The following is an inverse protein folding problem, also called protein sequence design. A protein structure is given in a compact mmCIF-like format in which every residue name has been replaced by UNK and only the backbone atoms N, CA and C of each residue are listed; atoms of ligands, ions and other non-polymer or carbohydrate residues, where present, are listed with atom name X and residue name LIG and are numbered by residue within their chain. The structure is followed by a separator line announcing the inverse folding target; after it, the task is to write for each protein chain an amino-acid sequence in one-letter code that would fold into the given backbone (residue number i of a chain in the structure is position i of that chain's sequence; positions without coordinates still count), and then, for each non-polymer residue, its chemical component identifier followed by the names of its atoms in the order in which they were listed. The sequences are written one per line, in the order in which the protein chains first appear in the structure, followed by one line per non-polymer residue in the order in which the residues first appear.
data_IF_657878862006
#
_entry.id   IF_657878862006
#
_cell.length_a   1.000
_cell.length_b   1.000
_cell.length_c   1.000
_cell.angle_alpha   90.00
_cell.angle_beta   90.00
_cell.angle_gamma   90.00
#
_symmetry.space_group_name_H-M   'P 1'
#
loop_
_entity.id
_entity.type
_entity.pdbx_description
1 polymer ?
#
# COMPACT_ATOMS: atom_id res chain seq x y z
N UNK A 1 -47.36 -9.94 -55.16
CA UNK A 1 -45.96 -10.26 -55.03
C UNK A 1 -45.71 -10.53 -53.78
N UNK A 2 -45.44 -11.63 -53.45
CA UNK A 2 -44.86 -11.84 -51.81
C UNK A 2 -45.81 -12.02 -50.85
N UNK A 3 -46.53 -13.51 -50.53
CA UNK A 3 -45.79 -14.54 -49.94
C UNK A 3 -46.28 -14.26 -48.12
N UNK A 4 -47.34 -15.19 -47.72
CA UNK A 4 -47.69 -15.42 -46.63
C UNK A 4 -46.78 -15.94 -45.55
N UNK A 5 -46.87 -15.66 -44.21
CA UNK A 5 -46.33 -16.81 -43.56
C UNK A 5 -46.90 -16.69 -42.04
N UNK A 6 -47.07 -17.61 -41.68
CA UNK A 6 -48.46 -18.01 -40.48
C UNK A 6 -47.23 -18.14 -39.44
N UNK A 7 -48.18 -17.95 -38.00
CA UNK A 7 -47.30 -17.79 -37.05
C UNK A 7 -47.31 -19.03 -36.39
N UNK A 8 -45.75 -19.90 -35.71
CA UNK A 8 -45.81 -20.63 -35.26
C UNK A 8 -45.86 -20.94 -34.35
N UNK A 9 -46.32 -21.82 -33.21
CA UNK A 9 -46.71 -21.73 -31.53
C UNK A 9 -45.50 -22.52 -31.66
N UNK A 10 -44.37 -21.99 -30.57
CA UNK A 10 -43.77 -22.79 -30.08
C UNK A 10 -44.39 -22.96 -28.43
N UNK A 11 -44.29 -23.98 -28.00
CA UNK A 11 -45.02 -24.29 -27.07
C UNK A 11 -43.69 -24.77 -25.91
N UNK A 12 -43.49 -24.43 -24.87
CA UNK A 12 -42.44 -24.16 -24.48
C UNK A 12 -42.68 -25.64 -22.89
N UNK A 13 -41.84 -26.52 -23.44
CA UNK A 13 -41.99 -27.71 -22.49
C UNK A 13 -41.29 -27.43 -21.56
N UNK A 14 -41.93 -27.55 -20.37
CA UNK A 14 -41.16 -27.11 -18.77
C UNK A 14 -40.65 -27.54 -18.10
N UNK A 15 -38.90 -28.08 -18.30
CA UNK A 15 -38.10 -28.69 -17.44
C UNK A 15 -37.71 -28.10 -15.83
N UNK A 16 -38.69 -28.52 -15.21
CA UNK A 16 -37.96 -28.76 -13.64
C UNK A 16 -37.39 -29.20 -13.57
N UNK A 17 -35.74 -28.80 -12.84
CA UNK A 17 -34.63 -29.30 -12.62
C UNK A 17 -34.63 -29.99 -11.52
N UNK A 18 -33.77 -31.27 -11.53
CA UNK A 18 -33.99 -31.88 -10.45
C UNK A 18 -33.08 -31.61 -9.33
N UNK A 19 -34.24 -31.84 -7.80
CA UNK A 19 -33.31 -30.92 -6.51
C UNK A 19 -31.84 -30.99 -6.29
N UNK A 20 -31.48 -30.07 -5.27
CA UNK A 20 -29.78 -30.68 -4.80
C UNK A 20 -29.96 -31.65 -4.21
N UNK A 21 -29.12 -32.35 -4.22
CA UNK A 21 -28.24 -33.61 -3.87
C UNK A 21 -27.57 -32.63 -2.41
N UNK A 22 -27.81 -32.91 -1.01
CA UNK A 22 -26.94 -32.54 -0.32
C UNK A 22 -25.77 -33.01 0.31
N UNK A 23 -24.84 -33.46 -0.31
CA UNK A 23 -23.39 -34.22 -0.07
C UNK A 23 -22.58 -33.65 1.50
N UNK A 24 -23.21 -33.91 2.37
CA UNK A 24 -22.53 -34.13 3.56
C UNK A 24 -20.89 -33.95 3.40
N UNK A 25 -20.35 -33.11 3.13
CA UNK A 25 -18.76 -33.00 3.47
C UNK A 25 -18.24 -33.30 4.78
N UNK A 26 -17.43 -34.36 5.17
CA UNK A 26 -16.88 -34.04 7.18
C UNK A 26 -15.60 -33.28 6.35
N UNK A 27 -15.98 -32.38 6.77
CA UNK A 27 -14.77 -31.35 6.76
C UNK A 27 -13.98 -32.03 8.03
N UNK A 28 -12.41 -32.79 7.66
CA UNK A 28 -11.61 -33.24 8.59
C UNK A 28 -10.61 -31.68 8.72
N UNK A 29 -10.86 -31.07 10.29
CA UNK A 29 -10.49 -29.90 10.84
C UNK A 29 -9.16 -30.43 11.20
N UNK A 30 -8.17 -30.61 10.26
CA UNK A 30 -6.58 -30.20 10.52
C UNK A 30 -6.08 -28.87 11.27
N UNK A 31 -6.82 -28.70 12.21
CA UNK A 31 -5.53 -27.64 13.03
C UNK A 31 -4.40 -27.30 12.33
N UNK A 32 -4.04 -26.84 11.46
CA UNK A 32 -2.76 -26.49 11.15
C UNK A 32 -2.43 -25.16 12.37
N UNK A 33 -1.53 -25.73 13.08
CA UNK A 33 -0.77 -24.82 13.96
C UNK A 33 0.00 -23.73 13.27
N UNK A 34 -0.08 -22.06 13.21
CA UNK A 34 0.28 -21.38 12.10
C UNK A 34 1.87 -21.64 11.88
N UNK A 35 2.52 -22.25 10.67
CA UNK A 35 3.86 -22.70 10.90
C UNK A 35 4.75 -21.26 11.49
N UNK A 36 5.35 -21.31 12.42
CA UNK A 36 6.33 -20.59 12.78
C UNK A 36 7.20 -20.12 12.09
N UNK A 37 7.64 -18.11 12.40
CA UNK A 37 8.10 -17.80 11.20
C UNK A 37 9.14 -18.02 10.83
N UNK A 38 9.49 -19.41 10.11
CA UNK A 38 10.82 -19.70 9.24
C UNK A 38 11.98 -19.00 9.54
N UNK A 39 12.03 -17.62 9.49
CA UNK A 39 12.90 -17.21 8.90
C UNK A 39 13.70 -15.90 9.95
N UNK A 40 12.99 -16.04 11.33
CA UNK A 40 13.29 -15.42 12.65
C UNK A 40 15.17 -15.33 12.80
N UNK A 41 15.86 -16.57 11.79
CA UNK A 41 17.33 -17.14 12.23
C UNK A 41 17.83 -16.47 10.79
N UNK A 42 17.25 -16.07 9.76
CA UNK A 42 17.76 -15.15 8.54
C UNK A 42 17.88 -13.78 8.75
N UNK A 43 16.88 -13.46 9.68
CA UNK A 43 17.32 -11.58 10.23
C UNK A 43 17.29 -12.00 11.77
N UNK A 44 18.53 -12.34 12.36
CA UNK A 44 18.27 -12.16 13.94
C UNK A 44 18.47 -10.74 14.14
N UNK A 45 17.37 -10.14 14.63
CA UNK A 45 16.71 -8.89 15.30
C UNK A 45 17.72 -8.04 15.89
N UNK A 46 18.85 -8.90 16.81
CA UNK A 46 19.49 -8.18 17.56
C UNK A 46 20.76 -7.86 16.82
N UNK A 47 20.92 -8.27 15.34
CA UNK A 47 21.88 -7.60 15.11
C UNK A 47 21.95 -5.95 14.27
N UNK A 48 20.75 -5.80 13.96
CA UNK A 48 20.29 -4.40 13.41
C UNK A 48 19.98 -3.35 14.81
N UNK A 49 20.21 -1.88 13.86
CA UNK A 49 19.69 -1.05 14.97
C UNK A 49 18.03 -0.64 15.16
N UNK A 50 18.13 -0.25 16.02
CA UNK A 50 16.73 0.04 16.58
C UNK A 50 16.76 1.56 16.35
N UNK A 51 15.33 1.93 15.82
CA UNK A 51 14.97 3.84 15.56
C UNK A 51 13.67 3.77 15.95
N UNK A 52 14.25 4.87 17.21
CA UNK A 52 13.12 5.37 18.26
C UNK A 52 12.57 6.60 17.69
N UNK A 53 12.86 6.89 16.80
CA UNK A 53 12.18 8.48 16.24
C UNK A 53 10.61 7.87 15.64
N UNK A 54 9.79 9.51 15.77
CA UNK A 54 8.49 9.57 15.56
C UNK A 54 8.25 9.51 14.13
N UNK A 55 9.34 10.20 13.43
CA UNK A 55 9.69 10.59 11.91
C UNK A 55 10.01 9.57 10.61
N UNK A 56 9.81 8.59 11.11
CA UNK A 56 9.90 7.14 9.96
C UNK A 56 8.62 7.34 8.85
N UNK A 57 9.22 7.42 7.55
CA UNK A 57 7.94 7.88 6.18
C UNK A 57 8.70 9.43 6.20
N UNK A 58 7.36 9.77 5.35
CA UNK A 58 6.95 10.86 4.19
C UNK A 58 6.67 12.01 6.19
N UNK A 59 7.08 13.07 6.18
CA UNK A 59 7.15 14.22 6.97
C UNK A 59 7.30 15.28 6.45
N UNK A 60 6.76 16.56 7.01
CA UNK A 60 6.36 17.74 6.17
C UNK A 60 6.86 18.61 7.46
N UNK A 61 7.76 20.44 6.76
CA UNK A 61 7.73 20.98 7.96
C UNK A 61 6.64 22.28 8.02
N UNK A 62 6.54 23.54 8.82
CA UNK A 62 5.46 24.43 8.85
C UNK A 62 5.59 24.81 7.21
N UNK A 63 6.88 24.67 6.34
CA UNK A 63 7.08 25.55 5.49
C UNK A 63 6.58 24.76 4.05
N UNK A 64 6.07 23.71 4.18
CA UNK A 64 5.99 22.55 3.53
C UNK A 64 7.11 21.50 2.61
N UNK A 65 8.03 22.06 3.43
CA UNK A 65 8.91 20.59 3.02
C UNK A 65 9.41 19.41 3.53
N UNK A 66 8.92 18.52 2.56
CA UNK A 66 9.62 17.38 2.87
C UNK A 66 10.81 16.63 3.04
N UNK A 67 10.42 15.85 4.46
CA UNK A 67 11.33 14.98 4.60
C UNK A 67 11.16 13.61 4.71
N UNK A 68 11.53 12.74 3.97
CA UNK A 68 11.52 11.25 3.49
C UNK A 68 12.43 10.35 4.97
N UNK A 69 12.30 9.89 6.06
CA UNK A 69 13.17 8.68 6.74
C UNK A 69 12.98 7.87 6.31
N UNK A 70 13.92 6.59 5.56
CA UNK A 70 13.19 5.19 5.72
C UNK A 70 14.33 4.29 6.28
N UNK A 71 14.19 3.20 7.15
CA UNK A 71 15.40 2.61 8.24
C UNK A 71 15.17 1.66 7.18
N UNK A 72 16.49 1.19 6.59
CA UNK A 72 17.51 -0.08 6.09
C UNK A 72 18.83 -0.08 6.33
N UNK A 73 18.89 -0.45 7.71
CA UNK A 73 20.70 -0.25 8.09
C UNK A 73 21.43 -1.18 7.13
N UNK A 74 21.00 -2.15 6.31
CA UNK A 74 21.53 -3.19 5.54
C UNK A 74 22.34 -2.53 4.26
N UNK A 75 21.39 -1.41 3.78
CA UNK A 75 21.46 -0.88 2.44
C UNK A 75 23.03 0.14 2.70
N UNK A 76 23.86 -0.13 1.50
CA UNK A 76 24.95 0.76 0.82
C UNK A 76 24.66 2.03 0.37
N UNK A 77 23.45 1.91 -0.43
CA UNK A 77 23.27 2.88 -0.51
C UNK A 77 21.36 2.99 -1.00
N UNK A 78 20.60 4.04 -0.69
CA UNK A 78 19.17 4.24 -0.93
C UNK A 78 19.08 5.50 -1.85
N UNK A 79 17.90 4.84 -2.56
CA UNK A 79 17.40 6.27 -3.77
C UNK A 79 16.09 6.39 -3.64
N UNK A 80 15.47 7.29 -3.60
CA UNK A 80 14.43 7.82 -4.30
C UNK A 80 13.88 7.97 -5.52
N UNK A 81 13.07 7.43 -6.28
CA UNK A 81 12.63 7.65 -7.90
C UNK A 81 11.29 8.25 -8.20
N UNK A 82 11.57 10.00 -8.12
CA UNK A 82 9.98 10.38 -8.39
C UNK A 82 8.87 10.16 -9.52
N UNK A 83 7.81 10.21 -9.43
CA UNK A 83 7.37 9.85 -10.75
C UNK A 83 6.11 11.08 -10.95
N UNK A 84 5.77 11.53 -12.03
CA UNK A 84 4.54 12.20 -12.20
C UNK A 84 3.45 11.20 -12.12
N UNK A 85 3.17 10.28 -12.36
CA UNK A 85 2.08 9.54 -12.22
C UNK A 85 1.75 8.31 -11.23
N UNK A 86 0.77 7.80 -10.55
CA UNK A 86 0.14 6.52 -9.53
C UNK A 86 0.83 5.22 -10.47
N UNK A 87 0.76 5.34 -11.41
CA UNK A 87 1.17 4.16 -12.01
C UNK A 87 1.54 4.12 -13.84
N UNK A 88 2.60 3.78 -13.88
CA UNK A 88 2.94 3.39 -15.40
C UNK A 88 4.14 4.93 -15.28
N UNK A 89 4.46 5.23 -16.84
CA UNK A 89 5.26 6.65 -16.69
C UNK A 89 6.46 6.29 -16.49
N UNK A 90 8.35 7.25 -17.07
CA UNK A 90 9.08 6.94 -16.62
C UNK A 90 9.44 7.85 -14.99
N UNK A 91 10.74 7.84 -14.76
CA UNK A 91 10.87 8.22 -13.15
C UNK A 91 11.20 9.78 -14.17
N UNK A 92 10.41 10.71 -12.98
CA UNK A 92 10.97 11.88 -13.19
C UNK A 92 12.43 12.71 -13.06
N UNK A 93 12.27 12.12 -11.49
CA UNK A 93 13.78 12.37 -10.85
C UNK A 93 14.34 10.79 -10.09
N UNK A 94 15.45 11.24 -9.78
CA UNK A 94 15.94 10.23 -8.88
C UNK A 94 17.46 10.68 -7.99
N UNK A 95 16.94 11.11 -6.73
CA UNK A 95 17.72 11.26 -5.67
C UNK A 95 18.11 10.18 -4.81
N UNK A 96 19.95 10.66 -4.55
CA UNK A 96 20.16 9.64 -3.22
C UNK A 96 19.49 10.33 -1.63
N UNK A 97 19.46 9.20 -0.95
CA UNK A 97 19.18 9.64 0.40
C UNK A 97 20.51 9.60 1.20
N UNK A 98 20.72 10.45 2.32
CA UNK A 98 22.05 10.68 3.00
C UNK A 98 21.46 9.49 4.16
N UNK A 99 22.74 8.66 4.31
CA UNK A 99 22.58 8.28 5.34
C UNK A 99 22.83 8.94 7.13
N UNK A 100 21.50 8.46 7.62
CA UNK A 100 21.73 8.94 9.26
C UNK A 100 21.85 8.11 10.25
N UNK A 101 21.00 8.36 11.63
CA UNK A 101 21.21 7.52 12.49
C UNK A 101 20.80 6.46 12.44
N UNK A 102 20.83 5.00 13.56
CA UNK A 102 20.22 3.74 13.60
C UNK A 102 19.99 3.17 12.53
N UNK A 103 20.57 3.86 11.53
CA UNK A 103 20.48 2.80 9.86
C UNK A 103 19.74 3.16 9.58
N UNK A 104 18.70 4.68 9.60
CA UNK A 104 17.84 5.58 8.54
C UNK A 104 18.53 6.15 7.79
N UNK A 105 17.71 6.73 7.08
CA UNK A 105 18.63 7.49 5.74
C UNK A 105 17.68 8.32 5.63
N UNK A 106 17.56 9.67 5.21
CA UNK A 106 17.21 11.11 5.12
C UNK A 106 17.33 11.77 3.31
N UNK A 107 15.86 11.62 2.94
CA UNK A 107 16.32 12.98 2.09
C UNK A 107 15.18 13.93 1.89
N UNK A 108 15.60 15.21 2.22
CA UNK A 108 14.50 16.59 1.96
C UNK A 108 14.48 16.97 0.75
N UNK A 109 13.14 17.40 0.02
CA UNK A 109 12.62 18.35 -1.05
C UNK A 109 12.03 19.57 -0.63
N UNK A 110 12.09 20.46 -1.58
CA UNK A 110 11.70 21.36 -1.61
C UNK A 110 10.10 21.71 -1.32
N UNK A 111 9.50 22.38 -0.89
CA UNK A 111 8.23 22.77 -0.62
C UNK A 111 7.60 22.85 -2.25
N UNK A 112 5.93 22.05 -2.29
CA UNK A 112 5.68 22.35 -3.33
C UNK A 112 5.79 21.06 -4.57
N UNK A 113 6.98 20.22 -3.84
CA UNK A 113 6.93 18.91 -4.72
C UNK A 113 6.07 18.39 -4.66
N UNK A 114 5.47 16.93 -5.42
CA UNK A 114 4.03 16.26 -5.56
C UNK A 114 4.61 15.34 -6.32
N UNK A 115 3.78 14.73 -6.56
CA UNK A 115 3.29 12.99 -7.67
C UNK A 115 4.24 12.06 -6.63
N UNK A 116 4.47 10.69 -7.23
CA UNK A 116 4.92 9.75 -6.62
C UNK A 116 5.93 9.19 -6.27
N UNK A 117 6.29 8.47 -5.53
CA UNK A 117 7.67 8.14 -5.31
C UNK A 117 7.80 6.35 -4.90
N UNK A 118 9.39 5.94 -5.14
CA UNK A 118 8.94 4.31 -4.95
C UNK A 118 10.79 4.54 -3.87
N UNK A 119 11.17 3.63 -3.50
CA UNK A 119 12.34 3.79 -2.77
C UNK A 119 12.81 2.08 -3.18
N UNK A 120 14.28 2.75 -3.39
CA UNK A 120 15.27 1.59 -4.03
C UNK A 120 16.47 1.75 -3.45
N UNK A 121 16.97 0.11 -2.28
CA UNK A 121 18.16 -0.17 -1.44
C UNK A 121 19.15 -0.81 -3.13
N UNK A 122 20.58 -0.66 -2.31
CA UNK A 122 21.76 -1.57 -2.76
C UNK A 122 21.74 -1.86 -1.77
N UNK A 123 22.01 -3.38 -1.90
CA UNK A 123 22.82 -3.97 -0.85
C UNK A 123 23.97 -5.18 -1.59
N UNK A 124 24.67 -5.41 -0.87
CA UNK A 124 25.60 -6.67 -2.04
C UNK A 124 26.16 -5.58 -2.95
N UNK A 125 26.55 -4.92 -3.36
CA UNK A 125 26.28 -3.90 -4.76
C UNK A 125 25.13 -4.22 -5.56
N UNK A 126 24.27 -4.55 -5.55
CA UNK A 126 23.32 -4.81 -6.53
C UNK A 126 21.86 -3.84 -6.04
N UNK A 127 21.24 -3.19 -6.86
CA UNK A 127 20.37 -2.37 -6.76
C UNK A 127 18.96 -3.83 -6.87
N UNK A 128 18.22 -3.09 -5.37
CA UNK A 128 17.19 -4.19 -5.78
C UNK A 128 15.38 -3.81 -6.11
N UNK A 129 14.71 -4.88 -6.97
CA UNK A 129 13.67 -3.65 -6.88
C UNK A 129 13.29 -2.47 -6.05
N UNK A 130 12.07 -1.94 -6.74
CA UNK A 130 11.75 -0.81 -6.14
C UNK A 130 10.71 -0.77 -5.34
N UNK A 131 10.58 -0.57 -3.99
CA UNK A 131 9.58 -0.53 -3.25
C UNK A 131 8.85 0.74 -2.96
N UNK A 132 7.01 0.65 -2.63
CA UNK A 132 6.77 1.68 -1.79
C UNK A 132 7.43 1.69 -0.62
N UNK A 133 7.33 3.21 0.15
CA UNK A 133 7.80 3.34 1.60
C UNK A 133 6.56 2.37 2.50
N UNK A 134 7.13 1.55 3.30
CA UNK A 134 5.90 1.20 4.45
C UNK A 134 5.21 2.44 5.01
N UNK A 135 6.05 3.18 5.65
CA UNK A 135 5.03 4.33 6.07
C UNK A 135 4.75 5.39 4.74
N UNK A 136 4.41 4.85 3.56
CA UNK A 136 3.59 5.72 2.86
C UNK A 136 2.02 6.18 3.06
N UNK A 137 1.54 7.86 3.54
CA UNK A 137 -0.07 8.05 3.76
C UNK A 137 -0.56 7.47 2.69
N UNK A 138 -0.36 8.27 1.24
CA UNK A 138 -0.85 7.56 0.34
C UNK A 138 -0.52 7.24 -0.60
N UNK A 139 -1.25 6.22 -1.74
CA UNK A 139 -0.26 5.29 -2.55
C UNK A 139 -0.90 5.83 -3.82
N UNK A 140 -0.37 5.39 -4.91
CA UNK A 140 -0.58 4.94 -6.43
C UNK A 140 -1.73 4.30 -6.53
N UNK A 141 -1.81 3.83 -7.87
CA UNK A 141 -2.73 3.06 -8.43
C UNK A 141 -2.35 1.40 -7.52
N UNK A 142 -2.85 0.46 -6.95
CA UNK A 142 -2.63 -0.55 -6.50
C UNK A 142 -1.39 -0.52 -5.20
N UNK A 143 -0.90 0.38 -4.57
CA UNK A 143 0.02 0.52 -4.11
C UNK A 143 1.26 0.53 -4.03
N UNK A 144 1.78 0.06 -5.30
CA UNK A 144 2.84 0.15 -6.17
C UNK A 144 3.79 1.75 -5.91
N UNK A 145 3.72 2.42 -5.75
CA UNK A 145 4.20 3.73 -5.36
C UNK A 145 3.71 4.59 -4.32
N UNK A 146 4.33 5.30 -3.27
CA UNK A 146 3.88 6.16 -2.37
C UNK A 146 3.29 7.53 -2.82
N UNK A 147 2.78 8.25 -2.45
CA UNK A 147 2.07 9.78 -3.02
C UNK A 147 3.20 10.73 -1.88
N UNK A 148 4.09 11.57 -2.58
CA UNK A 148 4.35 12.95 -1.83
C UNK A 148 3.44 13.58 -2.12
N UNK A 149 2.84 13.53 -0.85
CA UNK A 149 1.42 14.58 -0.10
C UNK A 149 1.93 15.27 0.73
N UNK A 150 1.95 16.26 0.74
CA UNK A 150 1.14 17.04 2.40
C UNK A 150 0.22 16.49 2.64
N UNK A 151 -0.49 16.49 3.87
CA UNK A 151 -1.81 16.11 4.72
C UNK A 151 -2.25 17.39 4.76
N UNK A 152 -1.60 18.85 5.36
CA UNK A 152 -2.31 19.67 5.36
C UNK A 152 -2.91 20.47 3.89
N UNK A 153 -2.23 19.98 2.43
CA UNK A 153 -3.05 20.38 1.21
C UNK A 153 -4.52 19.48 0.81
N UNK A 154 -4.42 18.64 1.94
CA UNK A 154 -5.34 17.53 1.00
C UNK A 154 -6.67 17.69 2.29
N UNK A 155 -6.45 18.16 3.24
CA UNK A 155 -7.74 18.99 3.97
C UNK A 155 -8.83 19.21 3.27
N UNK A 156 -10.05 18.68 3.45
CA UNK A 156 -11.13 19.64 2.63
C UNK A 156 -11.22 20.76 4.07
N UNK A 157 -12.26 21.88 3.24
CA UNK A 157 -12.69 23.09 4.48
C UNK A 157 -13.69 22.79 5.04
N UNK A 158 -13.40 23.12 6.32
CA UNK A 158 -13.89 23.07 7.67
C UNK A 158 -13.24 21.22 8.23
N UNK A 159 -12.34 21.05 7.74
CA UNK A 159 -11.71 19.37 8.25
C UNK A 159 -11.45 20.03 10.10
N UNK A 160 -10.59 21.02 10.37
CA UNK A 160 -10.21 21.58 11.64
C UNK A 160 -11.07 21.51 12.58
N UNK A 161 -12.60 21.87 12.04
CA UNK A 161 -13.52 22.26 13.00
C UNK A 161 -14.61 20.79 13.09
N UNK A 162 -13.83 19.83 12.13
CA UNK A 162 -15.03 18.23 12.27
C UNK A 162 -14.74 18.14 13.73
N UNK A 163 -15.95 17.29 14.31
CA UNK A 163 -16.22 16.93 15.52
C UNK A 163 -16.58 15.68 15.68
N UNK A 164 -15.57 14.40 15.99
CA UNK A 164 -16.75 13.41 16.38
C UNK A 164 -17.97 13.39 16.89
N UNK A 165 -18.75 12.60 16.30
CA UNK A 165 -20.33 12.69 16.85
C UNK A 165 -20.58 11.92 18.46
N UNK A 166 -20.79 12.29 19.26
CA UNK A 166 -20.88 11.80 20.78
C UNK A 166 -21.49 10.59 20.80
N UNK A 167 -20.96 9.24 20.65
CA UNK A 167 -21.89 7.63 21.32
C UNK A 167 -22.87 7.89 22.21
N UNK A 168 -24.41 7.64 22.04
CA UNK A 168 -25.36 7.66 23.04
C UNK A 168 -24.97 6.64 23.96
N UNK A 169 -23.47 5.84 24.29
CA UNK A 169 -23.59 4.79 24.70
C UNK A 169 -22.20 4.20 24.41
N UNK A 170 -21.66 4.01 25.30
CA UNK A 170 -20.02 3.06 25.41
C UNK A 170 -20.30 2.10 24.74
N UNK A 171 -19.26 1.33 24.00
CA UNK A 171 -19.07 0.21 23.47
C UNK A 171 -19.09 -0.85 24.00
N UNK A 172 -20.58 -1.75 24.28
CA UNK A 172 -20.10 -2.93 25.27
C UNK A 172 -18.86 -4.03 24.79
N UNK A 173 -18.07 -4.67 25.21
CA UNK A 173 -17.22 -5.13 24.60
C UNK A 173 -17.41 -6.55 25.35
#
# INVERSE_FOLDING_TARGET
MIRRFLPLLFVFSGILPPALAQTKTKIKTTTTAPAAYADAARYPLSQYPFYQGPDLGLTFDREGQGTLRVWAPTAEALRLRLYAAGAGGAATATHALARSTSGTWTLTLPAGTAGFYTVQATIGGKALAEVADPYARAVGVNGHRGAWLDPATASPAGWVEDLRPSPARPPTL
#
